data_IF_379113589565
#
_entry.id   IF_379113589565
#
_cell.length_a   1.000
_cell.length_b   1.000
_cell.length_c   1.000
_cell.angle_alpha   90.00
_cell.angle_beta   90.00
_cell.angle_gamma   90.00
#
_symmetry.space_group_name_H-M   'P 1'
#
loop_
_entity.id
_entity.type
_entity.pdbx_description
1 polymer ?
#
# COMPACT_ATOMS: atom_id res chain seq x y z
N UNK A 1 8.52 -11.35 13.75
CA UNK A 1 9.45 -10.63 14.79
C UNK A 1 10.13 -11.10 15.53
N UNK A 2 11.57 -10.73 15.57
CA UNK A 2 12.70 -11.09 16.96
C UNK A 2 12.41 -9.45 17.75
N UNK A 3 12.41 -9.66 18.59
CA UNK A 3 12.89 -8.59 19.71
C UNK A 3 14.11 -8.05 20.39
N UNK A 4 14.64 -7.17 21.44
CA UNK A 4 15.40 -7.19 21.62
C UNK A 4 15.95 -6.39 23.30
N UNK A 5 15.60 -7.20 24.28
CA UNK A 5 15.70 -5.66 25.50
C UNK A 5 17.23 -5.38 25.15
N UNK A 6 17.40 -3.89 25.55
CA UNK A 6 18.52 -2.94 25.60
C UNK A 6 18.85 -2.58 26.99
N UNK A 7 17.89 -2.77 27.58
CA UNK A 7 18.41 -2.38 29.22
C UNK A 7 17.75 -2.85 30.36
N UNK A 8 17.98 -3.39 31.22
CA UNK A 8 17.72 -4.05 32.36
C UNK A 8 16.33 -2.92 32.89
N UNK A 9 15.43 -3.99 33.28
CA UNK A 9 14.03 -3.30 33.85
C UNK A 9 12.95 -4.01 33.31
N UNK A 10 11.65 -3.84 34.08
CA UNK A 10 10.37 -4.44 33.82
C UNK A 10 10.15 -4.40 31.96
N UNK A 11 9.50 -4.70 31.37
CA UNK A 11 8.99 -4.51 30.29
C UNK A 11 8.08 -5.24 30.01
N UNK A 12 6.81 -4.47 29.29
CA UNK A 12 5.72 -4.69 28.45
C UNK A 12 5.69 -4.92 27.07
N UNK A 13 5.39 -5.88 26.46
CA UNK A 13 4.73 -6.33 24.89
C UNK A 13 3.64 -6.55 24.63
N UNK A 14 3.00 -5.85 23.51
CA UNK A 14 1.61 -5.92 23.24
C UNK A 14 1.76 -6.42 21.48
N UNK A 15 1.15 -7.02 20.84
CA UNK A 15 0.75 -7.25 19.64
C UNK A 15 -0.42 -7.03 18.74
N UNK A 16 -0.43 -5.68 17.92
CA UNK A 16 -1.43 -5.80 17.15
C UNK A 16 -1.41 -6.25 15.77
N UNK A 17 -2.54 -6.80 15.57
CA UNK A 17 -3.37 -7.39 14.30
C UNK A 17 -3.82 -6.17 13.36
N UNK A 18 -3.81 -6.19 11.92
CA UNK A 18 -4.44 -5.58 11.34
C UNK A 18 -4.59 -6.59 9.82
N UNK A 19 -6.17 -5.65 9.16
CA UNK A 19 -5.98 -6.05 8.32
C UNK A 19 -4.86 -5.33 7.34
N UNK A 20 -4.57 -5.91 6.07
CA UNK A 20 -3.81 -5.37 4.75
C UNK A 20 -4.54 -5.47 3.34
N UNK A 21 -4.78 -4.58 3.53
CA UNK A 21 -6.13 -4.79 2.19
C UNK A 21 -5.39 -4.63 1.07
N UNK A 22 -3.97 -3.58 1.22
CA UNK A 22 -3.10 -3.21 0.27
C UNK A 22 -2.41 -4.31 -0.59
N UNK A 23 -2.41 -5.52 0.03
CA UNK A 23 -1.77 -6.58 -0.04
C UNK A 23 -2.70 -7.66 -1.14
N UNK A 24 -4.09 -7.65 -0.34
CA UNK A 24 -5.10 -8.39 -0.57
C UNK A 24 -5.37 -7.88 -2.25
N UNK A 25 -5.43 -6.12 -2.54
CA UNK A 25 -5.49 -5.68 -3.49
C UNK A 25 -4.49 -6.78 -4.84
N UNK A 26 -3.19 -6.34 -4.76
CA UNK A 26 -2.56 -6.33 -5.27
C UNK A 26 -1.96 -7.58 -5.94
N UNK A 27 -2.56 -8.81 -4.92
CA UNK A 27 -2.72 -9.99 -6.05
C UNK A 27 -4.08 -10.10 -6.69
N UNK A 28 -4.86 -9.30 -6.34
CA UNK A 28 -6.17 -9.43 -7.50
C UNK A 28 -5.66 -8.77 -8.28
N UNK A 29 -5.19 -7.54 -8.33
CA UNK A 29 -4.88 -6.86 -9.68
C UNK A 29 -3.73 -7.08 -10.63
N UNK A 30 -2.86 -7.84 -10.08
CA UNK A 30 -1.85 -8.87 -11.01
C UNK A 30 -2.64 -9.64 -11.60
N UNK A 31 -3.79 -10.65 -11.23
CA UNK A 31 -4.52 -11.29 -11.71
C UNK A 31 -5.50 -10.92 -12.91
N UNK A 32 -6.43 -9.84 -12.27
CA UNK A 32 -7.56 -9.47 -13.20
C UNK A 32 -6.80 -8.66 -14.19
N UNK A 33 -5.73 -7.34 -14.07
CA UNK A 33 -5.56 -6.41 -15.29
C UNK A 33 -4.98 -6.97 -16.59
N UNK A 34 -3.91 -8.44 -16.39
CA UNK A 34 -3.48 -9.01 -17.44
C UNK A 34 -4.81 -9.91 -18.31
N UNK A 35 -5.99 -10.37 -17.53
CA UNK A 35 -6.95 -11.26 -17.89
C UNK A 35 -8.33 -10.02 -18.56
N UNK A 36 -7.91 -8.68 -18.64
CA UNK A 36 -8.93 -7.63 -18.80
C UNK A 36 -10.18 -7.65 -18.51
N UNK A 37 -10.21 -8.19 -17.06
CA UNK A 37 -11.73 -8.41 -15.93
C UNK A 37 -11.11 -7.13 -15.28
N UNK A 38 -12.61 -5.85 -15.02
CA UNK A 38 -12.47 -5.25 -14.36
C UNK A 38 -11.76 -4.13 -14.10
N UNK A 39 -11.01 -3.52 -15.53
CA UNK A 39 -9.91 -3.23 -15.14
C UNK A 39 -9.70 -1.54 -14.52
N UNK A 40 -10.70 -0.43 -15.10
CA UNK A 40 -10.86 0.19 -14.50
C UNK A 40 -11.99 0.35 -13.32
N UNK A 41 -12.44 -0.65 -12.24
CA UNK A 41 -12.62 -0.77 -11.45
C UNK A 41 -11.70 -0.94 -10.94
N UNK A 42 -10.73 -2.15 -10.40
CA UNK A 42 -9.75 -2.79 -10.05
C UNK A 42 -8.54 -1.63 -9.80
N UNK A 43 -8.18 -0.68 -10.87
CA UNK A 43 -7.18 0.22 -10.77
C UNK A 43 -8.01 1.77 -9.69
N UNK A 44 -8.89 1.89 -9.51
CA UNK A 44 -9.82 3.06 -9.00
C UNK A 44 -9.82 2.39 -7.46
N UNK A 45 -10.31 1.35 -7.48
CA UNK A 45 -9.93 0.34 -5.87
C UNK A 45 -8.40 0.94 -5.26
N UNK A 46 -7.63 0.51 -6.24
CA UNK A 46 -6.46 0.60 -6.08
C UNK A 46 -6.03 1.84 -5.85
N UNK A 47 -6.43 3.24 -6.41
CA UNK A 47 -6.19 4.45 -6.24
C UNK A 47 -6.25 4.93 -4.97
N UNK A 48 -7.60 4.60 -4.84
CA UNK A 48 -8.18 4.90 -3.25
C UNK A 48 -7.56 4.41 -2.31
N UNK A 49 -7.04 3.32 -2.08
CA UNK A 49 -6.12 2.45 -0.82
C UNK A 49 -4.97 3.24 -0.67
N UNK A 50 -4.52 3.54 -1.93
CA UNK A 50 -3.00 4.22 -2.16
C UNK A 50 -3.07 5.58 -1.53
N UNK A 51 -4.50 6.36 -1.55
CA UNK A 51 -5.00 7.78 -1.51
C UNK A 51 -5.01 8.01 0.27
N UNK A 52 -5.65 6.93 0.87
CA UNK A 52 -5.57 6.31 2.28
C UNK A 52 -4.71 6.26 3.12
N UNK A 53 -3.82 5.27 2.26
CA UNK A 53 -2.35 5.20 2.94
C UNK A 53 -1.50 6.46 2.74
N UNK A 54 -1.31 7.22 2.06
CA UNK A 54 -0.30 8.66 1.52
C UNK A 54 -1.69 9.60 2.55
N UNK A 55 -2.62 9.62 3.44
CA UNK A 55 -3.23 10.16 4.14
C UNK A 55 -1.92 10.30 5.63
N UNK A 56 -1.91 8.80 5.99
CA UNK A 56 -0.96 8.31 7.25
C UNK A 56 0.22 8.41 7.30
N UNK A 57 0.84 9.34 6.36
CA UNK A 57 2.37 8.93 5.95
C UNK A 57 2.71 10.49 6.53
N UNK A 58 3.81 10.52 7.03
CA UNK A 58 4.23 11.96 8.19
C UNK A 58 4.94 12.53 7.35
N UNK A 59 6.27 11.65 6.36
CA UNK A 59 7.16 12.32 5.52
C UNK A 59 6.43 12.63 4.22
N UNK A 60 6.74 13.87 3.95
CA UNK A 60 6.01 14.76 2.75
C UNK A 60 6.54 13.78 1.47
N UNK A 61 8.12 13.70 1.35
CA UNK A 61 8.51 12.74 0.01
C UNK A 61 7.83 11.69 -0.23
N UNK A 62 7.65 10.67 0.58
CA UNK A 62 7.35 9.70 1.08
C UNK A 62 5.62 9.64 0.43
N UNK A 63 4.99 10.94 0.83
CA UNK A 63 3.66 10.61 0.58
C UNK A 63 3.62 11.12 -0.43
N UNK A 64 4.56 11.78 -1.54
CA UNK A 64 4.31 12.17 -3.00
C UNK A 64 4.67 11.26 -4.00
N UNK A 65 5.41 10.40 -3.12
CA UNK A 65 5.87 8.59 -3.82
C UNK A 65 4.45 8.06 -4.20
N UNK A 66 3.23 8.10 -3.14
CA UNK A 66 1.86 7.17 -3.45
C UNK A 66 1.23 8.23 -3.92
N UNK A 67 1.22 9.17 -4.03
CA UNK A 67 0.18 10.05 -4.86
C UNK A 67 0.52 10.26 -5.99
N UNK A 68 1.86 10.14 -6.44
CA UNK A 68 2.24 9.82 -7.97
C UNK A 68 1.88 8.26 -8.69
N UNK A 69 1.72 7.70 -7.65
CA UNK A 69 1.13 6.08 -7.80
C UNK A 69 -0.21 6.28 -7.98
N UNK A 70 -1.03 7.17 -7.05
CA UNK A 70 -2.35 7.23 -7.25
C UNK A 70 -2.61 8.21 -9.04
N UNK A 71 -2.19 9.13 -9.16
CA UNK A 71 -2.09 9.49 -10.52
C UNK A 71 -2.31 8.93 -11.28
N UNK A 72 -1.11 7.99 -11.52
CA UNK A 72 -0.66 7.02 -12.69
C UNK A 72 -1.66 5.86 -12.96
N UNK A 73 -2.76 5.28 -11.65
CA UNK A 73 -3.64 4.41 -11.57
C UNK A 73 -4.77 5.01 -12.11
N UNK A 74 -5.02 6.25 -11.95
CA UNK A 74 -6.08 6.86 -12.83
C UNK A 74 -6.18 7.84 -13.84
N UNK A 75 -4.62 7.49 -14.70
CA UNK A 75 -4.35 7.83 -15.64
C UNK A 75 -4.99 7.28 -16.99
N UNK A 76 -6.00 7.37 -17.60
CA UNK A 76 -6.73 6.26 -18.83
C UNK A 76 -6.35 6.61 -20.03
N UNK A 77 -4.97 7.47 -20.02
CA UNK A 77 -4.47 7.63 -20.89
C UNK A 77 -3.89 6.40 -21.38
N UNK A 78 -3.22 5.68 -20.88
CA UNK A 78 -2.37 4.87 -20.16
C UNK A 78 -3.11 3.36 -20.73
N UNK A 79 -2.20 2.34 -21.16
CA UNK A 79 -2.58 1.05 -20.97
C UNK A 79 -2.56 0.38 -19.44
N UNK A 80 -3.56 -0.13 -19.04
CA UNK A 80 -3.82 -1.10 -17.43
C UNK A 80 -2.88 -1.12 -17.17
N UNK A 81 -1.96 -2.21 -18.13
CA UNK A 81 -0.44 -2.61 -17.15
C UNK A 81 0.59 -1.64 -17.02
N UNK A 82 0.51 -0.59 -17.51
CA UNK A 82 1.14 0.48 -17.41
C UNK A 82 0.73 1.33 -16.26
N UNK A 83 -0.34 1.12 -15.94
CA UNK A 83 -1.08 2.11 -14.57
C UNK A 83 -0.48 1.50 -13.59
N UNK A 84 -1.19 -0.09 -13.62
CA UNK A 84 -0.71 -1.01 -12.28
C UNK A 84 0.54 -0.92 -12.10
N UNK A 85 1.69 -1.23 -13.21
CA UNK A 85 2.97 -1.27 -13.07
C UNK A 85 3.58 0.06 -12.08
N UNK A 86 2.96 1.47 -12.47
CA UNK A 86 3.32 2.52 -11.54
C UNK A 86 3.19 2.26 -9.84
N UNK A 87 2.25 1.68 -9.35
CA UNK A 87 2.01 1.24 -8.27
C UNK A 87 2.75 0.21 -7.71
N UNK A 88 3.33 -0.57 -8.07
CA UNK A 88 4.24 -1.16 -7.85
C UNK A 88 5.68 -1.58 -7.95
N UNK A 89 6.31 0.03 -8.69
CA UNK A 89 7.25 -0.16 -8.12
C UNK A 89 8.29 -0.26 -6.64
N UNK A 90 9.62 -0.56 -6.69
CA UNK A 90 10.28 -0.29 -5.13
C UNK A 90 10.29 0.85 -4.58
N UNK A 91 10.06 2.01 -4.67
CA UNK A 91 9.69 3.43 -4.09
C UNK A 91 8.63 3.40 -3.54
N UNK A 92 7.61 3.04 -3.64
CA UNK A 92 6.16 2.81 -3.69
C UNK A 92 6.15 1.93 -2.32
N UNK A 93 6.43 0.22 -2.82
CA UNK A 93 6.96 -0.52 -1.99
C UNK A 93 7.65 -0.14 -0.58
N UNK A 94 8.52 0.51 -0.50
CA UNK A 94 9.43 0.89 -0.04
C UNK A 94 9.02 2.08 1.30
N UNK A 95 7.84 2.81 0.71
CA UNK A 95 7.14 3.76 1.69
C UNK A 95 5.91 2.83 2.46
N UNK A 96 5.05 1.82 1.66
CA UNK A 96 4.00 0.98 1.88
C UNK A 96 4.81 -0.08 3.61
N UNK A 97 5.95 -0.42 3.27
CA UNK A 97 6.69 -1.26 3.76
C UNK A 97 7.00 -0.86 5.40
N UNK A 98 7.06 0.92 5.30
CA UNK A 98 7.57 1.67 6.62
C UNK A 98 6.20 2.57 6.94
N UNK A 99 5.09 2.70 6.17
CA UNK A 99 3.82 3.00 6.67
C UNK A 99 3.05 2.21 6.05
N UNK A 100 2.79 0.81 6.16
CA UNK A 100 1.21 0.04 5.71
C UNK A 100 0.01 1.44 6.32
N UNK A 101 -0.92 0.71 5.14
CA UNK A 101 -2.15 1.04 5.77
C UNK A 101 -3.06 -0.19 6.41
N UNK A 102 -3.43 0.01 7.85
CA UNK A 102 -3.45 -0.71 8.30
C UNK A 102 -5.22 -0.75 8.91
N UNK A 103 -6.09 -1.78 8.78
CA UNK A 103 -7.58 -1.57 8.83
C UNK A 103 -7.46 -2.75 10.16
N UNK A 104 -8.51 -2.17 10.86
CA UNK A 104 -9.41 -2.56 12.08
C UNK A 104 -7.95 -3.45 12.52
N UNK A 105 -7.02 -1.87 13.58
CA UNK A 105 -5.94 -2.61 14.44
C UNK A 105 -6.88 -2.76 15.73
N UNK A 106 -6.23 -4.10 16.13
CA UNK A 106 -6.76 -4.67 17.26
C UNK A 106 -5.50 -5.39 18.66
N UNK A 107 -5.20 -5.25 19.50
CA UNK A 107 -4.46 -5.50 20.87
C UNK A 107 -4.86 -6.12 21.88
#
# INVERSE_FOLDING_TARGET
AEVTADAVGLWTYTVEAWGDPVTTWRHHAEIKIPAGIDTELVLEEGARLYERAAADVPDSEAREVLLAAVDALRDARRPAASRLAAALTPEVAAVLARYPLRELVTS
#
